data_IF_695870371649
#
_entry.id   IF_695870371649
#
_cell.length_a   1.000
_cell.length_b   1.000
_cell.length_c   1.000
_cell.angle_alpha   90.00
_cell.angle_beta   90.00
_cell.angle_gamma   90.00
#
_symmetry.space_group_name_H-M   'P 1'
#
loop_
_entity.id
_entity.type
_entity.pdbx_description
1 polymer ?
#
# COMPACT_ATOMS: atom_id res chain seq x y z
N UNK A 1 1.59 6.98 44.92
CA UNK A 1 0.76 6.29 44.76
C UNK A 1 -0.24 6.97 43.44
N UNK A 2 -0.14 8.38 43.65
CA UNK A 2 -1.13 9.05 42.80
C UNK A 2 -0.18 9.38 41.88
N UNK A 3 0.90 9.91 42.19
CA UNK A 3 1.77 10.29 41.42
C UNK A 3 2.35 9.63 39.82
N UNK A 4 2.76 7.80 40.88
CA UNK A 4 3.59 6.99 39.73
C UNK A 4 2.16 6.46 38.78
N UNK A 5 1.18 6.35 39.41
CA UNK A 5 -0.38 6.22 38.15
C UNK A 5 -0.55 6.96 37.16
N UNK A 6 -0.29 8.79 37.33
CA UNK A 6 -0.26 9.82 36.20
C UNK A 6 1.23 9.88 35.17
N UNK A 7 2.20 9.18 36.20
CA UNK A 7 3.12 8.93 35.23
C UNK A 7 3.02 7.87 34.52
N UNK A 8 2.88 6.25 34.69
CA UNK A 8 2.54 5.55 34.22
C UNK A 8 1.69 6.01 33.28
N UNK A 9 0.15 6.35 33.61
CA UNK A 9 -0.71 6.91 32.38
C UNK A 9 0.32 8.17 31.11
N UNK A 10 0.76 8.99 31.64
CA UNK A 10 1.61 10.20 30.49
C UNK A 10 2.73 9.30 29.46
N UNK A 11 3.25 8.05 29.85
CA UNK A 11 4.24 7.14 29.69
C UNK A 11 3.62 6.41 28.48
N UNK A 12 2.21 5.83 29.00
CA UNK A 12 1.52 5.11 28.29
C UNK A 12 1.01 5.68 26.91
N UNK A 13 0.30 6.64 27.05
CA UNK A 13 -0.08 7.56 25.99
C UNK A 13 0.94 8.33 25.24
N UNK A 14 2.09 8.44 25.90
CA UNK A 14 3.29 8.51 24.87
C UNK A 14 3.66 7.37 23.78
N UNK A 15 4.16 6.44 24.70
CA UNK A 15 4.24 5.69 23.70
C UNK A 15 3.11 4.45 22.85
N UNK A 16 1.63 5.21 23.18
CA UNK A 16 0.70 4.98 21.93
C UNK A 16 0.61 5.99 20.73
N UNK A 17 1.10 6.86 21.43
CA UNK A 17 1.39 7.98 20.61
C UNK A 17 2.80 8.32 19.27
N UNK A 18 3.44 7.39 19.79
CA UNK A 18 4.67 7.38 18.86
C UNK A 18 4.67 5.29 18.40
N UNK A 19 3.73 4.72 18.66
CA UNK A 19 3.53 3.85 18.13
C UNK A 19 2.44 4.07 16.78
N UNK A 20 1.52 4.85 16.89
CA UNK A 20 0.32 5.63 15.96
C UNK A 20 1.63 6.14 14.43
N UNK A 21 2.14 6.92 14.99
CA UNK A 21 3.20 7.35 14.32
C UNK A 21 4.10 6.52 13.41
N UNK A 22 4.42 5.40 13.78
CA UNK A 22 5.68 4.65 13.41
C UNK A 22 4.45 3.69 12.79
N UNK A 23 3.34 3.18 13.04
CA UNK A 23 2.52 2.65 12.34
C UNK A 23 2.07 3.03 10.59
N UNK A 24 2.78 4.18 10.33
CA UNK A 24 2.43 5.01 9.39
C UNK A 24 3.53 4.21 8.40
N UNK A 25 4.62 4.29 8.43
CA UNK A 25 5.95 3.44 7.61
C UNK A 25 5.84 1.87 7.80
N UNK A 26 5.12 1.32 8.34
CA UNK A 26 4.94 -0.14 8.63
C UNK A 26 3.69 -0.88 8.05
N UNK A 27 4.18 -1.86 7.27
CA UNK A 27 2.70 -2.61 6.93
C UNK A 27 2.21 -2.92 7.83
N UNK A 28 0.44 -2.89 7.49
CA UNK A 28 -0.15 -3.58 8.92
C UNK A 28 -0.10 -4.83 9.27
N UNK A 29 0.69 -5.31 8.41
CA UNK A 29 0.70 -7.22 8.73
C UNK A 29 2.25 -6.99 10.18
N UNK A 30 3.09 -6.23 9.80
CA UNK A 30 4.10 -5.72 10.52
C UNK A 30 3.95 -5.10 11.86
N UNK A 31 2.90 -4.36 11.96
CA UNK A 31 2.36 -3.40 13.02
C UNK A 31 1.37 -4.55 13.88
N UNK A 32 0.58 -5.63 13.55
CA UNK A 32 -0.34 -6.26 14.07
C UNK A 32 1.08 -7.21 14.49
N UNK A 33 1.80 -7.52 14.40
CA UNK A 33 2.71 -8.75 14.39
C UNK A 33 3.49 -8.33 15.86
N UNK A 34 4.27 -6.94 16.14
CA UNK A 34 4.86 -6.40 16.77
C UNK A 34 3.93 -6.00 18.13
N UNK A 35 2.32 -5.41 17.78
CA UNK A 35 1.84 -5.36 18.93
C UNK A 35 0.88 -6.37 19.26
N UNK A 36 0.70 -7.48 18.72
CA UNK A 36 -0.13 -8.72 19.39
C UNK A 36 1.30 -9.59 20.09
N UNK A 37 2.39 -8.93 20.46
CA UNK A 37 3.53 -9.91 21.14
C UNK A 37 3.71 -11.36 20.26
N UNK A 38 2.65 -11.88 19.26
CA UNK A 38 3.01 -13.15 18.48
C UNK A 38 3.81 -13.51 17.16
N UNK A 39 5.17 -12.64 17.51
CA UNK A 39 5.91 -12.93 16.64
C UNK A 39 7.45 -12.67 16.57
N UNK A 40 8.29 -12.86 16.87
CA UNK A 40 9.45 -12.34 16.54
C UNK A 40 9.75 -11.93 15.79
N UNK A 41 10.18 -10.96 15.02
CA UNK A 41 10.25 -10.20 13.42
C UNK A 41 11.59 -11.05 13.24
N UNK A 42 11.61 -12.63 12.66
CA UNK A 42 12.54 -13.23 11.72
C UNK A 42 12.38 -13.10 10.90
N UNK A 43 12.99 -13.95 9.57
CA UNK A 43 13.25 -14.09 8.34
C UNK A 43 12.30 -15.02 8.08
N UNK A 44 11.12 -15.30 7.76
CA UNK A 44 10.15 -16.26 7.69
C UNK A 44 9.43 -15.73 6.32
N UNK A 45 9.39 -17.06 4.88
CA UNK A 45 8.38 -16.62 4.15
C UNK A 45 8.19 -17.77 3.84
N UNK A 46 6.48 -17.47 3.01
CA UNK A 46 6.11 -18.73 2.79
C UNK A 46 5.25 -18.74 1.76
N UNK A 47 5.18 -19.87 0.25
CA UNK A 47 4.99 -19.83 -0.77
C UNK A 47 3.53 -19.84 -0.63
N UNK A 48 3.11 -18.94 -1.29
CA UNK A 48 1.16 -18.69 -1.49
C UNK A 48 0.86 -18.51 -3.04
N UNK A 49 0.27 -18.52 -3.39
CA UNK A 49 -0.81 -18.29 -4.59
C UNK A 49 -1.36 -16.93 -4.40
N UNK A 50 -0.69 -15.94 -4.83
CA UNK A 50 -1.71 -14.54 -4.91
C UNK A 50 -2.01 -13.87 -5.87
N UNK A 51 -3.17 -13.28 -5.75
CA UNK A 51 -3.39 -12.04 -6.62
C UNK A 51 -2.87 -10.53 -6.90
N UNK A 52 -2.09 -10.44 -7.10
CA UNK A 52 -1.37 -9.22 -7.34
C UNK A 52 -1.50 -8.01 -8.16
N UNK A 53 -1.56 -6.56 -7.61
CA UNK A 53 -2.16 -5.65 -8.46
C UNK A 53 -0.78 -4.79 -8.50
N UNK A 54 -0.41 -3.89 -9.42
CA UNK A 54 0.33 -3.13 -9.89
C UNK A 54 -1.01 -1.99 -10.62
N UNK A 55 -0.34 -0.68 -9.92
CA UNK A 55 -0.53 0.54 -11.15
C UNK A 55 0.41 1.61 -11.00
N UNK A 56 0.72 1.83 -11.95
CA UNK A 56 1.83 3.83 -12.04
C UNK A 56 0.58 4.55 -12.96
N UNK A 57 1.38 6.04 -12.80
CA UNK A 57 1.34 7.03 -13.46
C UNK A 57 1.18 7.15 -14.96
N UNK A 58 0.63 6.98 -15.73
CA UNK A 58 0.58 7.35 -17.51
C UNK A 58 1.78 8.62 -17.16
N UNK A 59 3.02 8.50 -17.95
CA UNK A 59 3.78 9.75 -18.54
C UNK A 59 4.26 10.49 -17.18
N UNK A 60 4.36 9.86 -15.94
CA UNK A 60 4.35 10.54 -14.62
C UNK A 60 5.94 11.44 -14.75
N UNK A 61 6.88 11.16 -15.35
CA UNK A 61 8.02 12.02 -15.75
C UNK A 61 7.81 13.26 -16.35
N UNK A 62 7.35 13.20 -17.69
CA UNK A 62 6.49 14.17 -18.37
C UNK A 62 5.81 15.62 -17.33
N UNK A 63 4.52 14.98 -16.73
CA UNK A 63 3.78 15.60 -15.62
C UNK A 63 4.45 16.23 -14.80
N UNK A 64 5.71 15.07 -13.94
CA UNK A 64 6.49 15.75 -12.79
C UNK A 64 7.79 17.00 -13.45
N UNK A 65 7.81 16.71 -14.60
CA UNK A 65 8.74 17.77 -15.38
C UNK A 65 8.20 19.80 -15.44
N UNK A 66 6.90 19.14 -15.03
CA UNK A 66 5.49 20.58 -15.52
C UNK A 66 5.26 21.02 -14.48
N UNK A 67 4.83 20.26 -13.45
CA UNK A 67 4.39 20.61 -12.51
C UNK A 67 5.32 20.98 -11.42
N UNK A 68 4.73 22.09 -10.01
CA UNK A 68 5.69 22.61 -9.49
C UNK A 68 6.17 21.40 -8.10
N UNK A 69 7.53 21.02 -7.47
CA UNK A 69 7.69 19.61 -6.82
C UNK A 69 6.35 19.54 -5.60
N UNK A 70 5.78 21.20 -4.92
CA UNK A 70 4.87 20.56 -3.95
C UNK A 70 3.04 20.54 -4.46
N UNK A 71 3.40 20.80 -5.74
CA UNK A 71 1.99 20.41 -6.21
C UNK A 71 1.97 18.47 -7.04
N UNK A 72 2.46 18.74 -7.12
CA UNK A 72 2.75 16.95 -7.64
C UNK A 72 2.80 16.65 -6.32
N UNK A 73 3.25 16.42 -5.27
CA UNK A 73 3.90 15.83 -3.84
C UNK A 73 2.56 15.93 -3.15
N UNK A 74 1.69 17.01 -3.44
CA UNK A 74 0.17 17.35 -2.92
C UNK A 74 -1.09 16.11 -3.94
N UNK A 75 -0.77 16.46 -5.34
CA UNK A 75 -1.42 15.84 -5.79
C UNK A 75 -1.29 14.43 -5.88
N UNK A 76 -0.20 13.53 -6.24
CA UNK A 76 0.81 12.36 -5.43
C UNK A 76 0.21 11.63 -4.12
N UNK A 77 0.35 12.37 -2.95
CA UNK A 77 -0.22 11.92 -1.66
C UNK A 77 -1.58 11.99 -1.80
N UNK A 78 -2.95 13.36 -2.45
CA UNK A 78 -3.98 12.73 -2.36
C UNK A 78 -4.42 11.77 -3.46
N UNK A 79 -3.93 11.34 -4.22
CA UNK A 79 -3.93 9.73 -4.81
C UNK A 79 -3.63 8.58 -4.29
N UNK A 80 -2.29 8.46 -3.55
CA UNK A 80 -2.00 7.16 -3.02
C UNK A 80 -3.19 7.46 -1.50
N UNK A 81 -3.37 8.25 -0.59
CA UNK A 81 -4.66 8.16 -0.07
C UNK A 81 -5.88 7.54 -0.64
N UNK A 82 -6.58 8.12 -1.30
CA UNK A 82 -7.39 7.14 -1.99
C UNK A 82 -7.44 6.08 -2.51
N UNK A 83 -6.43 5.51 -3.33
CA UNK A 83 -6.18 4.16 -3.74
C UNK A 83 -6.05 3.40 -2.40
N UNK A 84 -5.05 3.74 -1.54
CA UNK A 84 -5.33 2.80 -0.40
C UNK A 84 -6.31 2.92 0.66
N UNK A 85 -7.12 3.44 0.71
CA UNK A 85 -9.09 3.83 1.00
C UNK A 85 -9.59 2.53 0.61
N UNK A 86 -9.38 2.94 -0.63
CA UNK A 86 -10.17 1.86 -1.54
C UNK A 86 -9.42 0.41 -1.68
N UNK A 87 -8.20 0.27 -1.48
CA UNK A 87 -7.37 -0.87 -1.34
C UNK A 87 -7.94 -2.22 -0.15
N UNK A 88 -8.22 -0.99 1.07
CA UNK A 88 -8.77 -1.43 2.70
C UNK A 88 -9.99 -1.81 2.16
N UNK A 89 -10.60 -1.24 1.68
CA UNK A 89 -12.09 -1.58 1.54
C UNK A 89 -12.15 -3.14 1.01
N UNK A 90 -11.50 -3.19 -0.02
CA UNK A 90 -11.26 -4.35 -0.74
C UNK A 90 -10.87 -5.36 0.03
N UNK A 91 -10.66 -5.26 1.50
CA UNK A 91 -9.37 -6.48 1.88
C UNK A 91 -8.05 -6.68 1.19
N UNK A 92 -7.52 -5.86 0.32
CA UNK A 92 -6.11 -6.19 -0.32
C UNK A 92 -5.13 -6.07 0.98
N UNK A 93 -3.84 -6.39 1.10
CA UNK A 93 -2.92 -5.50 1.34
C UNK A 93 -1.87 -4.58 0.30
N UNK A 94 -1.88 -3.52 1.17
CA UNK A 94 -1.26 -2.70 0.25
C UNK A 94 0.55 -3.36 0.83
N UNK A 95 1.21 -3.15 0.13
CA UNK A 95 2.53 -3.72 -0.23
C UNK A 95 3.89 -1.86 0.40
N UNK A 96 3.53 -1.85 -1.04
CA UNK A 96 4.35 -0.46 -1.01
C UNK A 96 4.08 0.09 -2.36
N UNK A 97 4.57 1.56 -2.19
CA UNK A 97 4.93 2.39 -3.10
C UNK A 97 5.94 2.55 -3.85
N UNK A 98 6.59 2.45 -5.16
CA UNK A 98 7.98 2.51 -5.85
C UNK A 98 7.61 4.03 -6.80
N UNK A 99 8.07 5.15 -6.50
CA UNK A 99 8.27 6.10 -6.77
C UNK A 99 6.78 6.59 -6.78
N UNK A 100 5.57 6.54 -8.32
CA UNK A 100 4.03 7.12 -8.52
C UNK A 100 3.91 5.28 -8.89
N UNK A 101 4.40 4.57 -8.41
CA UNK A 101 3.57 2.94 -8.49
C UNK A 101 3.16 2.78 -7.15
N UNK A 102 2.23 1.85 -7.15
CA UNK A 102 1.57 1.19 -5.73
C UNK A 102 1.24 -0.63 -6.39
N UNK A 103 2.15 -0.88 -5.24
CA UNK A 103 2.00 -2.55 -5.26
C UNK A 103 0.59 -3.06 -4.31
N UNK A 104 -0.37 -3.56 -4.52
CA UNK A 104 -0.99 -4.59 -3.31
C UNK A 104 -1.41 -5.61 -3.94
N UNK A 105 -1.81 -6.66 -3.20
CA UNK A 105 -1.85 -8.05 -3.28
C UNK A 105 -3.22 -8.67 -2.50
N UNK A 106 -4.04 -9.63 -2.82
CA UNK A 106 -4.80 -10.58 -2.14
C UNK A 106 -4.10 -12.19 -1.73
N UNK A 107 -4.77 -12.44 -1.11
CA UNK A 107 -4.43 -13.84 -0.70
C UNK A 107 -3.10 -13.94 0.73
N UNK A 108 -2.87 -12.99 0.95
CA UNK A 108 -2.32 -12.95 2.68
C UNK A 108 -2.61 -11.24 3.18
N UNK A 109 -2.57 -11.07 4.33
CA UNK A 109 -2.87 -12.74 5.40
C UNK A 109 -3.95 -13.49 5.66
N UNK A 110 -5.25 -12.49 4.78
CA UNK A 110 -5.85 -13.64 4.73
C UNK A 110 -6.26 -13.88 3.38
N UNK A 111 -7.23 -14.86 3.15
CA UNK A 111 -7.60 -15.24 1.80
C UNK A 111 -9.06 -15.48 1.88
N UNK A 112 -10.19 -15.24 0.68
CA UNK A 112 -11.36 -15.43 0.64
C UNK A 112 -11.47 -17.05 -0.46
N UNK A 113 -10.11 -17.57 -0.82
CA UNK A 113 -9.76 -18.30 -2.05
C UNK A 113 -9.33 -17.44 -3.45
N UNK A 114 -8.49 -18.07 -4.13
CA UNK A 114 -8.05 -17.21 -5.28
C UNK A 114 -8.94 -16.93 -6.45
N UNK A 115 -9.75 -17.75 -6.46
CA UNK A 115 -11.13 -16.90 -6.83
C UNK A 115 -11.52 -15.50 -6.84
N UNK A 116 -12.09 -15.41 -5.52
CA UNK A 116 -12.78 -14.85 -4.76
C UNK A 116 -11.16 -13.47 -4.33
N UNK A 117 -10.54 -13.98 -4.29
CA UNK A 117 -9.30 -13.12 -4.61
C UNK A 117 -9.29 -12.05 -5.13
N UNK A 118 -8.99 -12.42 -6.74
CA UNK A 118 -8.80 -12.56 -8.18
C UNK A 118 -10.33 -11.40 -8.37
N UNK A 119 -11.27 -11.93 -8.01
CA UNK A 119 -12.55 -10.94 -8.08
C UNK A 119 -12.65 -9.64 -7.36
N UNK A 120 -12.32 -9.98 -6.19
CA UNK A 120 -11.78 -8.56 -5.34
C UNK A 120 -10.83 -7.60 -5.83
N UNK A 121 -9.73 -8.12 -6.07
CA UNK A 121 -9.04 -7.07 -6.83
C UNK A 121 -9.18 -6.39 -8.21
N UNK A 122 -10.17 -7.24 -9.32
CA UNK A 122 -10.56 -6.48 -10.70
C UNK A 122 -11.77 -5.40 -9.95
N UNK A 123 -12.44 -5.82 -8.93
CA UNK A 123 -13.59 -4.58 -8.04
C UNK A 123 -12.57 -4.06 -7.69
N UNK A 124 -11.81 -3.96 -6.66
CA UNK A 124 -10.70 -2.93 -6.68
C UNK A 124 -10.33 -1.91 -7.94
N UNK A 125 -9.72 -2.48 -8.53
CA UNK A 125 -9.04 -1.48 -10.03
C UNK A 125 -10.16 -0.85 -10.22
N UNK A 126 -11.35 -1.13 -10.36
CA UNK A 126 -12.57 -0.64 -11.19
C UNK A 126 -12.96 0.67 -10.55
N UNK A 127 -13.08 0.49 -9.00
CA UNK A 127 -13.20 1.41 -8.07
C UNK A 127 -12.06 2.27 -8.00
N UNK A 128 -10.74 2.38 -8.07
CA UNK A 128 -9.52 2.97 -8.06
C UNK A 128 -9.82 3.27 -9.54
N UNK A 129 -10.04 3.37 -10.59
CA UNK A 129 -10.49 4.03 -12.06
C UNK A 129 -10.99 5.30 -11.78
N UNK A 130 -12.47 4.52 -11.12
CA UNK A 130 -13.58 5.77 -10.95
C UNK A 130 -13.02 6.96 -9.84
N UNK A 131 -12.70 6.28 -9.04
CA UNK A 131 -12.33 7.37 -8.27
C UNK A 131 -11.29 8.70 -8.42
N UNK A 132 -10.46 8.28 -9.49
CA UNK A 132 -8.73 8.69 -10.55
C UNK A 132 -9.95 9.42 -10.77
N UNK A 133 -10.76 9.46 -11.88
CA UNK A 133 -11.77 10.41 -12.75
C UNK A 133 -12.25 11.25 -11.93
N UNK A 134 -12.84 10.63 -10.38
CA UNK A 134 -13.28 11.99 -9.84
C UNK A 134 -12.38 12.77 -9.04
N UNK A 135 -11.26 12.45 -8.87
CA UNK A 135 -10.06 13.28 -8.50
C UNK A 135 -9.68 14.18 -9.40
N UNK A 136 -9.37 13.57 -10.75
CA UNK A 136 -8.85 14.42 -11.78
C UNK A 136 -10.36 15.50 -12.41
N UNK A 137 -11.30 15.22 -11.65
CA UNK A 137 -12.17 16.30 -11.92
C UNK A 137 -12.06 17.79 -11.01
N UNK A 138 -11.80 17.29 -9.29
CA UNK A 138 -11.64 17.69 -8.39
C UNK A 138 -10.63 18.62 -8.41
N UNK A 139 -9.17 18.10 -9.72
CA UNK A 139 -8.24 18.51 -9.29
C UNK A 139 -7.95 20.01 -10.85
N UNK A 140 -8.86 20.11 -11.86
CA UNK A 140 -9.23 20.40 -12.34
C UNK A 140 -10.10 21.70 -12.03
N UNK A 141 -10.89 21.69 -11.23
CA UNK A 141 -11.93 23.08 -10.55
C UNK A 141 -10.53 23.31 -9.43
N UNK A 142 -9.77 23.27 -9.15
CA UNK A 142 -8.76 23.73 -8.33
C UNK A 142 -7.12 24.40 -9.61
N UNK A 143 -7.29 24.14 -10.43
CA UNK A 143 -6.39 24.27 -12.11
C UNK A 143 -5.62 23.82 -12.59
N UNK A 144 -5.64 21.93 -11.83
CA UNK A 144 -4.94 21.56 -12.84
C UNK A 144 -5.51 20.74 -14.06
N UNK A 145 -4.81 21.41 -14.93
CA UNK A 145 -5.52 20.77 -16.30
C UNK A 145 -5.27 19.66 -17.07
N UNK A 146 -3.94 18.88 -16.59
CA UNK A 146 -3.52 17.64 -16.69
C UNK A 146 -4.03 16.51 -16.05
N UNK A 147 -4.87 15.36 -16.56
CA UNK A 147 -5.26 14.50 -15.43
C UNK A 147 -4.33 13.19 -15.58
N UNK A 148 -4.56 13.15 -14.36
CA UNK A 148 -3.68 11.37 -14.34
C UNK A 148 -4.53 10.51 -14.75
N UNK A 149 -3.43 9.57 -15.27
CA UNK A 149 -4.06 8.18 -15.64
C UNK A 149 -3.16 7.43 -15.17
N UNK A 150 -3.84 6.51 -14.51
CA UNK A 150 -3.55 5.11 -14.19
C UNK A 150 -3.33 4.12 -15.19
N UNK A 151 -2.29 3.14 -15.23
CA UNK A 151 -2.25 2.00 -16.11
C UNK A 151 -2.23 0.82 -14.79
N UNK A 152 -2.69 0.03 -15.10
CA UNK A 152 -3.78 -0.86 -13.83
C UNK A 152 -3.24 -2.23 -14.57
N UNK A 153 -2.65 -3.22 -13.74
CA UNK A 153 -1.98 -4.63 -13.99
C UNK A 153 -2.37 -6.06 -12.89
N UNK A 154 -3.08 -6.52 -13.23
CA UNK A 154 -3.52 -8.08 -12.24
C UNK A 154 -2.98 -9.27 -12.87
N UNK A 155 -2.49 -9.62 -11.80
CA UNK A 155 -2.09 -11.16 -12.14
C UNK A 155 -2.19 -12.06 -11.16
N UNK A 156 -1.91 -13.45 -11.06
CA UNK A 156 -2.21 -14.49 -10.27
C UNK A 156 -1.22 -15.40 -10.45
N UNK A 157 -0.36 -15.81 -8.92
CA UNK A 157 0.60 -16.79 -9.59
C UNK A 157 1.43 -16.84 -7.97
N UNK A 158 2.37 -17.90 -7.93
CA UNK A 158 3.24 -18.31 -6.96
C UNK A 158 4.07 -17.43 -6.29
N UNK A 159 4.06 -16.64 -5.45
CA UNK A 159 5.28 -15.69 -4.85
C UNK A 159 5.38 -16.46 -3.70
N UNK A 160 6.82 -16.17 -3.09
CA UNK A 160 6.95 -15.83 -1.42
C UNK A 160 6.66 -14.79 -1.26
N UNK A 161 5.95 -14.91 0.20
CA UNK A 161 5.47 -13.39 1.21
C UNK A 161 6.20 -13.90 2.06
N UNK A 162 6.36 -12.81 2.84
CA UNK A 162 6.85 -12.90 4.07
C UNK A 162 7.91 -11.21 4.87
N UNK A 163 8.63 -11.93 5.62
CA UNK A 163 9.70 -10.47 6.03
C UNK A 163 10.81 -11.04 4.84
N UNK A 164 11.53 -9.81 4.17
CA UNK A 164 12.43 -9.98 3.55
C UNK A 164 13.45 -8.55 4.16
N UNK A 165 14.79 -8.67 4.04
CA UNK A 165 15.38 -8.08 4.39
C UNK A 165 16.78 -8.02 5.11
N UNK A 166 17.23 -7.16 5.66
CA UNK A 166 18.60 -7.34 6.55
C UNK A 166 18.28 -7.28 8.12
N UNK A 167 19.38 -7.46 8.90
CA UNK A 167 18.90 -7.16 10.25
C UNK A 167 18.63 -5.82 10.47
N UNK A 168 19.23 -5.14 9.76
CA UNK A 168 18.84 -3.76 9.97
C UNK A 168 17.37 -2.87 9.42
N UNK A 169 16.99 -3.51 8.75
CA UNK A 169 16.25 -3.17 7.70
C UNK A 169 15.04 -4.51 6.76
N UNK A 170 13.73 -3.78 7.55
CA UNK A 170 12.90 -5.59 7.52
C UNK A 170 11.76 -5.07 6.75
N UNK A 171 11.44 -5.52 5.60
CA UNK A 171 9.76 -5.40 4.36
C UNK A 171 9.05 -6.35 4.59
N UNK A 172 7.97 -6.18 4.92
CA UNK A 172 6.80 -7.01 4.53
C UNK A 172 6.19 -7.21 3.22
N UNK A 173 6.63 -8.12 2.05
CA UNK A 173 6.81 -7.78 1.28
C UNK A 173 6.09 -9.31 0.34
N UNK A 174 5.95 -8.94 -0.89
CA UNK A 174 6.22 -10.36 -1.65
C UNK A 174 7.71 -10.38 -3.09
N UNK A 175 7.72 -11.69 -3.30
CA UNK A 175 8.87 -11.66 -4.21
C UNK A 175 8.73 -13.23 -5.05
N UNK A 176 8.52 -12.83 -6.38
CA UNK A 176 8.36 -13.55 -7.58
C UNK A 176 8.70 -13.05 -8.80
N UNK A 177 8.50 -14.03 -9.84
CA UNK A 177 8.63 -13.65 -11.04
C UNK A 177 7.37 -13.18 -11.66
N UNK A 178 6.44 -13.34 -10.99
CA UNK A 178 4.80 -12.76 -11.32
C UNK A 178 4.72 -11.39 -11.02
N UNK A 179 5.55 -11.30 -9.79
CA UNK A 179 5.62 -9.26 -9.63
C UNK A 179 6.36 -8.99 -10.34
N UNK A 180 7.30 -9.66 -10.88
CA UNK A 180 8.50 -8.57 -11.82
C UNK A 180 7.58 -8.35 -13.53
N UNK A 181 6.89 -9.61 -13.44
CA UNK A 181 6.15 -9.56 -15.16
C UNK A 181 5.17 -8.69 -15.12
N UNK A 182 4.54 -8.60 -13.50
CA UNK A 182 3.43 -7.34 -13.86
C UNK A 182 3.92 -6.13 -13.95
N UNK A 183 4.33 -5.92 -13.91
CA UNK A 183 5.60 -4.41 -13.76
C UNK A 183 5.96 -4.11 -14.67
N UNK A 184 6.22 -4.94 -15.52
CA UNK A 184 6.57 -5.04 -17.02
C UNK A 184 5.51 -5.00 -17.69
N UNK A 185 4.41 -6.11 -17.34
CA UNK A 185 3.33 -6.22 -18.31
C UNK A 185 2.62 -4.35 -18.27
N UNK A 186 3.04 -3.59 -18.78
CA UNK A 186 2.33 -2.42 -19.18
C UNK A 186 1.04 -2.21 -19.98
N UNK A 187 -0.43 -2.08 -19.64
CA UNK A 187 -1.02 -1.65 -20.27
C UNK A 187 -1.33 -0.71 -20.41
#
# INVERSE_FOLDING_TARGET
>A
VHGMNKELAEANDFLAAISLKIAKYLSPQIYKSIFSGQKDVTIATERKKLTIFFSDIKDFTAIAERLQPEDLTALLNEYFTEMSMIALKHEATVDKFIGDALLVFFGDPETKGVEEDARACLRMAVDMQRRLEQLNRMWRDRGIEQPFRARMGINTGYCNVGNFGSDDRMDYTIIGAEVADIAVARV
#
